data_IF_862279522351
#
_entry.id   IF_862279522351
#
_cell.length_a   1.000
_cell.length_b   1.000
_cell.length_c   1.000
_cell.angle_alpha   90.00
_cell.angle_beta   90.00
_cell.angle_gamma   90.00
#
_symmetry.space_group_name_H-M   'P 1'
#
loop_
_entity.id
_entity.type
_entity.pdbx_description
1 polymer ?
#
# COMPACT_ATOMS: atom_id res chain seq x y z
N UNK A 1 -20.39 9.91 -1.76
CA UNK A 1 -19.26 9.24 -1.13
C UNK A 1 -18.15 10.64 -1.82
N UNK A 2 -17.66 10.94 -0.65
CA UNK A 2 -16.68 11.94 -0.88
C UNK A 2 -15.12 11.50 -1.46
N UNK A 3 -14.50 12.19 -2.52
CA UNK A 3 -13.10 11.77 -2.39
C UNK A 3 -12.68 11.55 -1.91
N UNK A 4 -12.23 12.50 -0.41
CA UNK A 4 -11.62 12.32 0.24
C UNK A 4 -11.67 10.06 1.36
N UNK A 5 -12.78 10.01 1.07
CA UNK A 5 -13.20 9.10 2.16
C UNK A 5 -12.94 8.16 1.25
N UNK A 6 -13.09 7.96 -0.40
CA UNK A 6 -12.62 7.33 -1.49
C UNK A 6 -11.42 7.15 -1.44
N UNK A 7 -10.41 8.18 -1.37
CA UNK A 7 -8.17 7.69 -0.97
C UNK A 7 -8.21 6.95 -0.15
N UNK A 8 -8.74 7.44 0.99
CA UNK A 8 -8.57 6.78 2.56
C UNK A 8 -9.22 5.43 2.65
N UNK A 9 -10.29 5.17 2.07
CA UNK A 9 -10.46 3.75 1.77
C UNK A 9 -9.75 2.58 0.91
N UNK A 10 -9.32 3.58 -0.37
CA UNK A 10 -8.59 2.79 -1.41
C UNK A 10 -7.16 2.67 -0.94
N UNK A 11 -6.76 3.85 -0.29
CA UNK A 11 -5.23 3.84 0.62
C UNK A 11 -5.00 2.80 1.60
N UNK A 12 -6.12 2.95 2.12
CA UNK A 12 -5.83 1.38 3.77
C UNK A 12 -6.38 0.17 2.86
N UNK A 13 -7.04 -0.01 1.69
CA UNK A 13 -7.39 -1.42 1.27
C UNK A 13 -5.98 -1.91 0.42
N UNK A 14 -5.21 -1.10 -0.54
CA UNK A 14 -4.17 -0.89 -0.96
C UNK A 14 -2.76 -1.24 -0.35
N UNK A 15 -2.32 -0.68 1.51
CA UNK A 15 -1.70 -1.14 2.31
C UNK A 15 -1.89 -2.45 2.66
N UNK A 16 -3.08 -2.91 2.64
CA UNK A 16 -3.62 -4.28 3.69
C UNK A 16 -3.36 -5.25 2.66
N UNK A 17 -3.86 -5.25 1.30
CA UNK A 17 -3.70 -6.07 -0.52
C UNK A 17 -2.33 -6.29 -0.35
N UNK A 18 -1.21 -4.90 0.17
CA UNK A 18 -0.13 -4.98 -0.28
C UNK A 18 1.04 -6.20 0.49
N UNK A 19 0.60 -5.91 1.90
CA UNK A 19 0.83 -6.38 3.23
C UNK A 19 0.56 -8.30 2.91
N UNK A 20 -0.69 -8.04 2.87
CA UNK A 20 -1.26 -9.63 2.36
C UNK A 20 -0.23 -9.91 1.48
N UNK A 21 0.30 -9.83 0.13
CA UNK A 21 1.09 -9.94 -0.71
C UNK A 21 2.76 -10.43 -0.12
N UNK A 22 2.54 -9.31 0.56
CA UNK A 22 3.68 -9.89 1.24
C UNK A 22 4.11 -11.05 2.43
N UNK A 23 2.92 -10.91 3.45
CA UNK A 23 3.00 -12.00 4.09
C UNK A 23 2.90 -13.38 3.24
N UNK A 24 2.43 -14.06 1.75
CA UNK A 24 1.82 -14.85 1.31
C UNK A 24 3.03 -15.43 0.25
N UNK A 25 4.11 -14.26 0.61
CA UNK A 25 6.12 -14.92 0.30
C UNK A 25 6.60 -15.47 1.21
N UNK A 26 6.48 -15.19 2.03
CA UNK A 26 7.03 -15.80 3.84
C UNK A 26 7.12 -17.39 3.59
N UNK A 27 6.12 -18.50 3.32
CA UNK A 27 6.35 -19.52 3.65
C UNK A 27 7.14 -20.13 2.15
N UNK A 28 7.29 -18.98 1.04
CA UNK A 28 7.54 -19.89 -0.38
C UNK A 28 9.05 -19.49 0.02
N UNK A 29 9.43 -18.57 0.59
CA UNK A 29 10.96 -17.81 0.50
C UNK A 29 11.76 -18.69 1.42
N UNK A 30 11.56 -19.66 2.26
CA UNK A 30 12.41 -20.80 2.90
C UNK A 30 12.04 -22.27 2.11
N UNK A 31 11.27 -22.20 1.06
CA UNK A 31 11.41 -23.39 0.14
C UNK A 31 12.78 -23.67 -0.26
N UNK A 32 13.56 -24.83 -0.47
CA UNK A 32 14.88 -25.14 -1.60
C UNK A 32 14.71 -24.67 -3.00
N UNK A 33 13.54 -25.07 -3.22
CA UNK A 33 13.11 -24.53 -4.79
C UNK A 33 13.43 -23.19 -5.56
N UNK A 34 14.22 -23.24 -6.59
CA UNK A 34 14.63 -22.08 -7.15
C UNK A 34 12.99 -21.60 -7.53
N UNK A 35 12.48 -22.32 -8.53
CA UNK A 35 11.20 -21.95 -9.06
C UNK A 35 10.02 -20.87 -7.86
N UNK A 36 9.92 -21.54 -7.05
CA UNK A 36 9.07 -20.93 -6.36
C UNK A 36 9.79 -19.52 -5.65
N UNK A 37 10.77 -19.71 -5.16
CA UNK A 37 11.93 -18.07 -5.08
C UNK A 37 11.57 -17.08 -5.59
N UNK A 38 11.67 -17.42 -6.97
CA UNK A 38 10.95 -16.24 -8.47
C UNK A 38 9.95 -16.01 -8.44
N UNK A 39 8.67 -17.18 -8.37
CA UNK A 39 6.93 -17.04 -8.67
C UNK A 39 6.92 -16.56 -7.29
N UNK A 40 7.40 -16.22 -6.13
CA UNK A 40 7.27 -15.81 -4.81
C UNK A 40 7.75 -13.95 -4.78
N UNK A 41 8.72 -13.80 -5.48
CA UNK A 41 9.29 -12.25 -5.71
C UNK A 41 8.72 -11.48 -6.45
N UNK A 42 7.89 -11.90 -7.08
CA UNK A 42 7.13 -11.00 -8.19
C UNK A 42 5.85 -10.32 -6.94
N UNK A 43 5.06 -11.33 -6.57
CA UNK A 43 4.34 -10.93 -5.52
C UNK A 43 4.49 -9.80 -3.76
N UNK A 44 5.99 -10.30 -4.01
CA UNK A 44 6.22 -9.37 -3.14
C UNK A 44 6.66 -7.99 -3.63
N UNK A 45 7.59 -7.44 -4.62
CA UNK A 45 7.67 -6.52 -5.28
C UNK A 45 6.72 -5.98 -5.29
N UNK A 46 5.25 -6.69 -6.18
CA UNK A 46 4.22 -5.84 -6.73
C UNK A 46 3.53 -5.52 -5.23
N UNK A 47 3.37 -6.36 -4.08
CA UNK A 47 2.78 -5.62 -2.84
C UNK A 47 3.67 -4.75 -2.65
N UNK A 48 5.12 -4.39 -2.47
CA UNK A 48 5.86 -3.25 -2.15
C UNK A 48 5.41 -2.18 -2.70
N UNK A 49 5.13 -2.51 -4.31
CA UNK A 49 4.67 -1.01 -5.14
C UNK A 49 3.46 -0.66 -4.62
N UNK A 50 2.66 -1.39 -4.80
CA UNK A 50 1.04 -1.08 -4.34
C UNK A 50 1.00 -0.97 -2.89
N UNK A 51 1.68 -1.38 -1.62
CA UNK A 51 1.86 -0.59 -0.40
C UNK A 51 2.10 0.61 0.07
N UNK A 52 3.49 0.72 -1.04
CA UNK A 52 4.44 2.17 -1.50
C UNK A 52 3.53 3.53 -1.85
N UNK A 53 2.92 2.90 -3.01
CA UNK A 53 1.86 4.05 -3.71
C UNK A 53 0.47 4.11 -3.26
N UNK A 54 -0.09 3.06 -2.48
CA UNK A 54 -0.97 3.63 -1.54
C UNK A 54 -1.19 4.65 -0.05
N UNK A 55 0.14 4.40 0.18
CA UNK A 55 0.72 5.00 1.49
C UNK A 55 0.85 6.24 0.67
N UNK A 56 1.75 7.02 0.05
CA UNK A 56 2.20 8.34 -0.71
C UNK A 56 0.44 8.86 -1.26
N UNK A 57 -0.61 8.17 -1.97
CA UNK A 57 -1.63 8.54 -1.69
C UNK A 57 -2.16 9.00 -0.57
N UNK A 58 -2.39 8.67 0.32
CA UNK A 58 -2.98 8.36 1.79
C UNK A 58 -2.11 10.25 2.43
N UNK A 59 -0.46 9.70 1.79
CA UNK A 59 -0.22 11.04 2.46
C UNK A 59 -0.08 12.23 1.82
N UNK A 60 -0.65 11.96 0.65
CA UNK A 60 -1.05 13.43 -0.24
C UNK A 60 -2.50 14.05 0.14
N UNK A 61 -3.02 12.47 0.42
CA UNK A 61 -4.73 13.17 0.78
C UNK A 61 -4.89 13.86 2.16
N UNK A 62 -4.00 13.20 3.22
CA UNK A 62 -4.00 14.06 4.42
C UNK A 62 -2.96 15.36 4.55
N UNK A 63 -2.69 15.54 3.57
CA UNK A 63 -1.42 16.57 3.44
C UNK A 63 -2.89 18.11 2.75
N UNK A 64 -3.29 17.23 2.05
CA UNK A 64 -4.61 17.96 1.39
C UNK A 64 -5.25 18.71 2.29
N UNK A 65 -6.21 17.60 3.29
CA UNK A 65 -6.89 17.91 3.97
C UNK A 65 -6.26 18.95 5.37
N UNK A 66 -4.62 18.96 5.57
CA UNK A 66 -3.74 19.80 5.96
C UNK A 66 -3.54 21.24 5.72
N UNK A 67 -3.80 21.07 4.02
CA UNK A 67 -3.52 22.78 3.74
C UNK A 67 -5.33 23.68 3.87
N UNK A 68 -5.97 22.52 3.65
CA UNK A 68 -7.32 23.59 3.89
C UNK A 68 -7.30 23.62 5.37
N UNK A 69 -7.10 23.16 7.02
CA UNK A 69 -7.12 23.37 7.72
C UNK A 69 -6.30 24.95 8.08
N UNK A 70 -5.35 24.72 7.61
CA UNK A 70 -3.87 25.71 7.49
C UNK A 70 -4.34 27.31 7.13
N UNK A 71 -5.11 27.15 6.01
CA UNK A 71 -5.83 28.35 5.56
C UNK A 71 -7.06 28.83 6.34
N UNK A 72 -7.64 28.17 6.93
CA UNK A 72 -9.02 28.60 7.81
C UNK A 72 -8.29 28.87 9.45
N UNK A 73 -7.45 28.53 9.57
CA UNK A 73 -6.99 28.71 10.89
C UNK A 73 -5.80 30.15 11.16
N UNK A 74 -5.99 31.14 9.95
CA UNK A 74 -4.84 32.07 10.12
C UNK A 74 -5.77 33.54 9.69
#
# INVERSE_FOLDING_TARGET
MSLKTIVLVGGIAAIIAGIGGMVFCLPFLFSASIPDLIGAGLPFVGGAVLAGSGLIALAIALRSGKGEKITIEN
#
